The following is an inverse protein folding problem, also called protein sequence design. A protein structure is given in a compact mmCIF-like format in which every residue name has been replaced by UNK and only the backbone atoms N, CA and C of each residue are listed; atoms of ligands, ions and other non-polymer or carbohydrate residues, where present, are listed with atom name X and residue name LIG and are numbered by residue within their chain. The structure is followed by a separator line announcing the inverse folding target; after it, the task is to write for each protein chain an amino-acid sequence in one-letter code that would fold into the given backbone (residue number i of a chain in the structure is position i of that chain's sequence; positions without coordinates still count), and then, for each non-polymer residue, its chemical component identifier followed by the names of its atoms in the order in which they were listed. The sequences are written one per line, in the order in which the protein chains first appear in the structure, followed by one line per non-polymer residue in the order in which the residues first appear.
data_IF_322186816484
#
_entry.id   IF_322186816484
#
_cell.length_a   1.000
_cell.length_b   1.000
_cell.length_c   1.000
_cell.angle_alpha   90.00
_cell.angle_beta   90.00
_cell.angle_gamma   90.00
#
_symmetry.space_group_name_H-M   'P 1'
#
loop_
_entity.id
_entity.type
_entity.pdbx_description
1 polymer ?
#
# COMPACT_ATOMS: atom_id res chain seq x y z
N UNK A 1 4.57 -25.59 6.02
CA UNK A 1 3.88 -26.31 5.00
C UNK A 1 3.24 -25.27 4.24
N UNK A 2 3.27 -24.43 3.68
CA UNK A 2 3.40 -23.26 2.52
C UNK A 2 4.06 -23.37 1.85
N UNK A 3 5.05 -24.05 0.87
CA UNK A 3 5.46 -23.74 -0.41
C UNK A 3 5.19 -24.20 -1.90
N UNK A 4 3.94 -25.03 -1.96
CA UNK A 4 3.79 -25.16 -2.83
C UNK A 4 2.49 -24.81 -3.68
N UNK A 5 1.98 -23.32 -3.42
CA UNK A 5 0.66 -23.11 -4.96
C UNK A 5 1.46 -22.27 -5.53
N UNK A 6 2.61 -22.03 -5.90
CA UNK A 6 2.95 -21.05 -6.95
C UNK A 6 3.34 -21.51 -7.99
N UNK A 7 3.14 -22.33 -8.64
CA UNK A 7 3.65 -23.01 -9.76
C UNK A 7 3.32 -23.14 -11.15
N UNK A 8 1.91 -22.86 -10.83
CA UNK A 8 0.81 -23.07 -12.16
C UNK A 8 0.09 -21.95 -12.54
N UNK A 9 1.02 -20.56 -12.98
CA UNK A 9 0.35 -19.29 -14.02
C UNK A 9 1.21 -19.25 -14.73
N UNK A 10 1.53 -19.70 -15.42
CA UNK A 10 1.89 -19.62 -16.82
C UNK A 10 0.78 -18.93 -18.08
N UNK A 11 1.43 -17.46 -18.15
CA UNK A 11 1.15 -16.85 -19.11
C UNK A 11 0.92 -15.17 -18.99
N UNK A 12 1.33 -14.39 -19.58
CA UNK A 12 1.02 -13.17 -19.82
C UNK A 12 1.65 -12.53 -18.39
N UNK A 13 2.87 -11.63 -18.30
CA UNK A 13 2.73 -10.44 -17.43
C UNK A 13 1.89 -9.44 -17.38
N UNK A 14 0.76 -9.51 -17.19
CA UNK A 14 0.23 -8.67 -16.62
C UNK A 14 0.22 -7.54 -15.44
N UNK A 15 0.98 -6.45 -15.54
CA UNK A 15 1.18 -5.81 -14.89
C UNK A 15 -0.07 -4.81 -14.65
N UNK A 16 -0.60 -4.96 -13.37
CA UNK A 16 -2.25 -4.17 -12.95
C UNK A 16 -1.74 -2.73 -12.72
N UNK A 17 -2.60 -2.04 -13.64
CA UNK A 17 -2.71 -0.64 -13.07
C UNK A 17 -2.37 -0.55 -11.50
N UNK A 18 -1.49 0.21 -11.40
CA UNK A 18 -0.59 0.68 -10.13
C UNK A 18 -1.12 1.11 -8.50
N UNK A 19 -1.27 0.06 -7.99
CA UNK A 19 -1.90 0.23 -6.27
C UNK A 19 -0.66 1.27 -6.04
N UNK A 20 -0.90 2.54 -5.32
CA UNK A 20 -0.01 3.08 -4.77
C UNK A 20 0.27 2.52 -3.37
N UNK A 21 1.18 1.88 -2.56
CA UNK A 21 1.80 1.38 -1.99
C UNK A 21 2.04 1.73 -0.21
N UNK A 22 1.35 1.28 0.35
CA UNK A 22 1.23 1.75 1.87
C UNK A 22 2.34 0.34 2.95
N UNK A 23 3.12 0.35 3.15
CA UNK A 23 3.57 -0.95 4.06
C UNK A 23 3.28 -0.20 5.04
N UNK A 24 2.38 -1.73 5.60
CA UNK A 24 2.04 -1.71 7.47
C UNK A 24 2.80 -2.93 7.81
N UNK A 25 3.50 -1.80 8.45
CA UNK A 25 4.18 -2.39 9.74
C UNK A 25 3.61 -2.63 11.38
N UNK A 26 2.85 -3.10 11.38
CA UNK A 26 2.16 -3.50 12.57
C UNK A 26 1.51 -2.13 13.82
N UNK A 27 0.79 -2.02 14.20
CA UNK A 27 0.18 -1.37 15.17
C UNK A 27 -1.06 -0.78 14.34
N UNK A 28 -2.01 -0.90 14.78
CA UNK A 28 -3.44 0.14 14.70
C UNK A 28 -3.49 1.09 15.59
N UNK A 29 -2.69 2.47 15.56
CA UNK A 29 -2.83 3.84 16.10
C UNK A 29 -3.85 4.82 14.64
N UNK A 30 -5.15 4.81 15.48
CA UNK A 30 -6.02 6.11 14.74
C UNK A 30 -5.32 7.20 14.39
N UNK A 31 -5.12 7.30 13.20
CA UNK A 31 -4.37 8.55 12.39
C UNK A 31 -5.49 9.38 12.01
N UNK A 32 -5.36 10.75 12.28
CA UNK A 32 -6.08 11.73 11.55
C UNK A 32 -5.31 12.14 10.37
N UNK A 33 -5.28 11.12 9.59
CA UNK A 33 -4.68 11.38 8.24
C UNK A 33 -5.30 11.01 7.19
N UNK A 34 -6.60 11.47 7.30
CA UNK A 34 -7.44 11.25 6.08
C UNK A 34 -7.64 12.31 4.65
N UNK A 35 -6.53 13.06 4.53
CA UNK A 35 -5.90 13.80 4.04
C UNK A 35 -4.79 13.58 3.37
N UNK A 36 -4.02 12.74 3.95
CA UNK A 36 -2.60 12.38 3.55
C UNK A 36 -1.91 10.96 3.32
N UNK A 37 -1.27 11.08 2.24
CA UNK A 37 -0.54 9.72 1.86
C UNK A 37 1.03 9.90 1.96
N UNK A 38 1.28 8.51 2.32
CA UNK A 38 2.21 7.91 3.02
C UNK A 38 3.50 7.66 1.59
N UNK A 39 4.50 8.77 1.23
CA UNK A 39 5.15 8.41 0.07
C UNK A 39 6.53 7.81 0.64
N UNK A 40 7.14 7.07 1.73
CA UNK A 40 8.27 6.55 2.13
C UNK A 40 8.32 6.90 3.92
N UNK A 41 9.49 5.94 3.92
CA UNK A 41 9.71 5.96 5.57
C UNK A 41 11.58 6.23 5.77
N UNK A 42 12.22 7.09 6.39
CA UNK A 42 13.42 7.49 6.48
C UNK A 42 13.84 6.07 7.22
N UNK A 43 14.96 5.41 6.55
CA UNK A 43 15.94 4.88 7.46
C UNK A 43 16.56 4.73 8.14
N UNK A 44 17.94 6.30 7.61
CA UNK A 44 18.64 6.66 8.25
C UNK A 44 19.18 8.13 7.87
N UNK A 45 19.94 8.57 9.00
CA UNK A 45 20.84 9.90 8.42
C UNK A 45 21.41 9.38 7.13
N UNK A 46 21.90 10.57 6.06
CA UNK A 46 23.17 10.47 5.38
C UNK A 46 23.58 11.58 5.30
N UNK A 47 25.38 11.06 5.56
CA UNK A 47 26.37 12.57 5.27
C UNK A 47 25.84 13.48 6.92
N UNK A 48 26.48 14.13 6.95
CA UNK A 48 26.43 15.31 8.01
C UNK A 48 26.06 16.57 7.71
N UNK A 49 25.55 16.50 6.42
CA UNK A 49 24.45 17.64 6.36
C UNK A 49 23.32 17.89 6.63
N UNK A 50 22.65 16.66 7.49
CA UNK A 50 21.26 16.69 7.42
C UNK A 50 20.38 16.08 6.54
N UNK A 51 20.99 15.57 5.61
CA UNK A 51 20.53 14.49 4.22
C UNK A 51 19.67 13.40 5.08
N UNK A 52 19.01 12.83 4.42
CA UNK A 52 18.01 11.24 5.14
C UNK A 52 18.26 10.78 3.90
N UNK A 53 18.25 9.54 4.35
CA UNK A 53 18.18 8.25 3.66
C UNK A 53 16.43 7.83 3.50
N UNK A 54 15.85 7.33 2.39
CA UNK A 54 14.25 7.51 2.17
C UNK A 54 14.07 6.22 1.60
N UNK A 55 13.28 4.59 2.39
CA UNK A 55 12.84 3.62 1.70
C UNK A 55 11.61 4.51 1.03
N UNK A 56 11.33 4.42 -0.21
CA UNK A 56 10.11 5.03 -0.97
C UNK A 56 8.64 3.60 -0.72
N UNK A 57 8.00 4.40 -0.83
CA UNK A 57 6.66 3.19 -0.07
C UNK A 57 5.73 3.80 -1.50
N UNK A 58 6.39 3.83 -2.54
CA UNK A 58 5.66 4.14 -3.68
C UNK A 58 5.75 3.95 -5.10
N UNK A 59 5.57 3.47 -6.00
CA UNK A 59 5.52 3.16 -7.38
C UNK A 59 6.35 3.59 -8.06
N UNK A 60 5.89 5.26 -8.09
CA UNK A 60 6.82 6.34 -8.69
C UNK A 60 7.44 7.14 -7.98
N UNK A 61 8.80 6.87 -8.05
CA UNK A 61 9.77 7.43 -7.28
C UNK A 61 10.51 8.65 -8.20
N UNK A 62 10.27 8.87 -9.12
CA UNK A 62 10.02 10.09 -9.86
C UNK A 62 9.77 11.14 -8.77
N UNK A 63 8.27 11.22 -8.63
CA UNK A 63 7.15 12.15 -7.40
C UNK A 63 8.43 12.61 -6.82
N UNK A 64 9.77 12.17 -6.14
CA UNK A 64 10.82 12.87 -5.15
C UNK A 64 11.30 14.37 -5.57
N UNK A 65 11.24 13.90 -7.12
CA UNK A 65 12.08 15.12 -7.81
C UNK A 65 11.41 16.16 -7.95
N UNK A 66 9.98 16.52 -7.77
CA UNK A 66 9.23 17.57 -7.93
C UNK A 66 8.60 17.73 -6.51
N UNK A 67 8.96 16.77 -5.16
CA UNK A 67 8.93 17.33 -3.86
C UNK A 67 9.06 18.63 -3.10
N UNK A 68 8.39 19.13 -3.39
CA UNK A 68 8.58 20.88 -2.33
C UNK A 68 8.32 20.56 -0.98
N UNK A 69 6.99 19.93 -0.56
CA UNK A 69 6.50 20.10 0.82
C UNK A 69 6.23 18.73 1.06
N UNK A 70 6.80 18.26 2.81
CA UNK A 70 6.31 16.92 3.05
C UNK A 70 6.10 16.98 4.42
N UNK A 71 5.16 16.28 5.30
CA UNK A 71 5.09 15.71 6.16
C UNK A 71 5.99 14.65 6.65
N UNK A 72 6.47 14.99 8.38
CA UNK A 72 7.32 13.75 8.75
C UNK A 72 6.66 13.48 10.11
N UNK A 73 6.02 11.88 10.39
CA UNK A 73 5.29 11.71 10.97
C UNK A 73 5.54 10.90 11.43
N UNK A 74 5.48 10.34 13.02
CA UNK A 74 5.65 9.40 13.96
C UNK A 74 4.84 8.39 14.27
N UNK A 75 3.28 8.80 14.09
CA UNK A 75 2.11 8.94 14.49
C UNK A 75 1.55 9.64 15.52
N UNK A 76 2.93 10.58 16.11
CA UNK A 76 2.31 11.20 18.16
C UNK A 76 2.71 12.14 17.38
N UNK A 77 3.25 12.56 16.57
CA UNK A 77 3.79 13.54 16.05
C UNK A 77 3.81 13.98 14.66
N UNK A 78 3.61 14.84 13.74
CA UNK A 78 3.47 15.63 12.39
C UNK A 78 4.13 16.74 12.53
N UNK A 79 5.68 16.99 11.35
CA UNK A 79 6.17 18.04 11.16
C UNK A 79 6.00 18.54 9.77
N UNK A 80 5.53 19.29 9.81
CA UNK A 80 5.89 19.91 8.23
C UNK A 80 7.61 20.57 7.95
N UNK A 81 7.97 20.33 6.78
CA UNK A 81 9.36 20.58 6.12
C UNK A 81 9.65 20.38 4.61
N UNK A 82 9.83 21.15 4.63
CA UNK A 82 10.36 22.06 2.78
C UNK A 82 11.82 20.91 2.60
N UNK A 83 11.37 20.37 1.13
CA UNK A 83 12.46 19.39 0.57
C UNK A 83 13.22 20.37 -0.84
N UNK A 84 14.16 20.52 -0.48
CA UNK A 84 15.36 21.19 -1.25
C UNK A 84 15.92 20.54 -1.96
N UNK A 85 16.63 19.26 -1.66
CA UNK A 85 17.58 18.28 -2.66
C UNK A 85 16.92 17.07 -2.24
N UNK A 86 16.62 16.44 -3.96
CA UNK A 86 16.19 14.30 -3.87
C UNK A 86 17.72 14.36 -4.72
N UNK A 87 18.30 13.21 -4.64
CA UNK A 87 19.05 11.83 -5.40
C UNK A 87 18.66 11.01 -5.03
N UNK A 88 18.71 10.08 -6.03
CA UNK A 88 18.84 8.67 -6.21
C UNK A 88 19.83 7.76 -5.89
N UNK A 89 19.57 6.72 -4.79
CA UNK A 89 20.49 5.64 -4.52
C UNK A 89 20.47 4.82 -4.70
N UNK A 90 20.61 3.48 -5.65
CA UNK A 90 19.87 2.37 -5.91
C UNK A 90 18.38 2.10 -5.65
N UNK A 91 18.10 1.46 -5.04
CA UNK A 91 16.81 1.78 -4.67
C UNK A 91 16.15 2.80 -3.36
N UNK A 92 17.01 3.88 -3.08
CA UNK A 92 16.50 4.09 -1.95
C UNK A 92 16.96 5.96 -2.38
N UNK A 93 16.13 6.91 -1.89
CA UNK A 93 16.12 8.40 -2.51
C UNK A 93 16.66 9.15 -0.91
N UNK A 94 17.84 9.69 -1.30
CA UNK A 94 18.09 10.65 -1.01
C UNK A 94 17.37 12.41 -0.23
N UNK A 95 17.16 12.59 0.80
CA UNK A 95 16.43 14.12 0.42
C UNK A 95 17.07 15.45 1.68
N UNK A 96 16.99 16.32 1.16
CA UNK A 96 17.55 17.12 1.99
C UNK A 96 16.47 18.35 2.34
N UNK A 97 15.79 18.51 4.03
CA UNK A 97 14.83 19.65 4.12
C UNK A 97 15.78 20.93 4.87
N UNK A 98 14.82 21.74 4.47
CA UNK A 98 16.03 22.90 4.28
C UNK A 98 16.08 23.22 5.96
N UNK A 99 15.22 23.06 6.99
CA UNK A 99 15.01 23.29 8.17
C UNK A 99 16.46 22.78 9.47
N UNK A 100 16.63 21.27 8.36
CA UNK A 100 17.53 20.81 9.22
C UNK A 100 19.41 20.30 8.55
N UNK A 101 20.08 21.30 8.93
CA UNK A 101 21.45 21.60 8.02
C UNK A 101 22.30 20.54 8.71
N UNK A 102 22.41 19.62 9.55
CA UNK A 102 23.44 18.92 10.21
C UNK A 102 23.52 17.63 10.90
N UNK A 103 23.79 16.42 10.96
CA UNK A 103 23.16 15.16 11.19
C UNK A 103 22.32 15.12 12.52
N UNK A 104 22.74 15.86 13.42
CA UNK A 104 22.34 15.55 14.95
C UNK A 104 20.87 16.05 14.94
N UNK A 105 20.65 16.82 14.33
CA UNK A 105 18.97 17.61 14.22
C UNK A 105 18.19 16.37 13.63
N UNK A 106 18.66 15.70 12.43
CA UNK A 106 17.91 14.93 11.74
C UNK A 106 17.46 13.02 12.17
N UNK A 107 19.06 12.50 13.45
CA UNK A 107 18.63 11.54 13.49
C UNK A 107 17.57 11.15 14.05
N UNK A 108 17.10 12.13 14.78
CA UNK A 108 15.66 11.25 15.40
C UNK A 108 14.51 10.93 14.41
N UNK A 109 14.45 11.34 13.38
CA UNK A 109 13.73 11.08 12.31
C UNK A 109 13.52 9.73 11.72
N UNK A 110 15.19 9.00 12.13
CA UNK A 110 14.33 7.37 12.22
C UNK A 110 13.15 7.14 11.93
N UNK A 111 13.03 6.22 11.23
CA UNK A 111 11.38 5.22 11.17
C UNK A 111 10.27 6.60 10.93
N UNK A 112 10.70 7.70 10.82
CA UNK A 112 9.56 8.67 10.50
C UNK A 112 8.93 8.60 9.01
N UNK A 113 7.99 8.38 8.63
CA UNK A 113 6.95 8.29 7.74
C UNK A 113 6.87 9.89 6.87
N UNK A 114 6.94 9.60 5.44
CA UNK A 114 7.29 11.16 4.65
C UNK A 114 5.76 10.91 4.19
N UNK A 115 4.76 11.86 4.64
CA UNK A 115 3.44 12.11 3.80
C UNK A 115 3.13 13.26 3.28
N UNK A 116 2.86 13.46 2.26
CA UNK A 116 2.28 14.67 1.36
C UNK A 116 0.54 14.60 1.49
N UNK A 117 0.41 15.30 1.09
CA UNK A 117 -1.30 16.40 1.10
C UNK A 117 -1.65 15.21 0.09
N UNK A 118 -2.96 14.75 -0.12
CA UNK A 118 -3.19 14.28 -1.26
C UNK A 118 -4.07 14.62 -2.62
N UNK A 119 -4.12 16.34 -2.09
CA UNK A 119 -3.80 17.27 -3.60
C UNK A 119 -2.48 17.20 -4.38
N UNK A 120 -1.08 16.95 -3.70
CA UNK A 120 -0.02 16.78 -4.54
C UNK A 120 0.46 15.33 -4.80
N UNK A 121 -0.64 14.19 -4.88
CA UNK A 121 -0.52 12.94 -4.97
C UNK A 121 -0.65 12.96 -6.49
N UNK A 122 0.44 11.85 -6.94
CA UNK A 122 0.38 11.43 -8.47
C UNK A 122 -1.22 11.33 -9.44
N UNK A 123 -1.56 11.91 -10.17
CA UNK A 123 -2.98 11.63 -10.61
C UNK A 123 -3.14 10.45 -10.82
N UNK A 124 -4.28 9.59 -10.01
CA UNK A 124 -4.68 8.34 -10.77
C UNK A 124 -5.51 8.51 -11.71
N UNK A 125 -4.79 7.13 -12.68
CA UNK A 125 -5.72 6.69 -14.03
C UNK A 125 -6.75 6.04 -13.54
N UNK A 126 -7.72 5.87 -14.53
CA UNK A 126 -9.14 4.96 -14.49
C UNK A 126 -8.94 3.33 -14.20
N UNK A 127 -9.53 3.41 -13.09
CA UNK A 127 -9.15 2.04 -12.00
C UNK A 127 -8.32 1.99 -10.64
N UNK A 128 -7.16 2.88 -10.90
CA UNK A 128 -6.57 3.52 -9.86
C UNK A 128 -7.20 3.16 -8.57
N UNK A 129 -6.66 2.96 -7.69
CA UNK A 129 -7.25 3.74 -6.37
C UNK A 129 -6.21 3.78 -5.16
N UNK A 130 -5.98 4.87 -4.48
CA UNK A 130 -5.37 4.19 -2.71
C UNK A 130 -5.64 3.04 -2.14
N UNK A 131 -4.78 2.59 -1.55
CA UNK A 131 -5.21 1.11 -0.83
C UNK A 131 -5.66 2.06 0.45
N UNK A 132 -5.68 3.21 1.34
CA UNK A 132 -5.81 3.85 2.38
C UNK A 132 -7.40 3.80 2.17
N UNK A 133 -8.27 4.15 0.75
CA UNK A 133 -9.32 4.33 0.29
C UNK A 133 -10.19 3.26 0.39
N UNK A 134 -9.82 1.58 0.28
CA UNK A 134 -10.48 0.46 0.20
C UNK A 134 -10.13 0.33 1.80
N UNK A 135 -9.13 0.17 2.62
CA UNK A 135 -9.75 -0.19 4.33
C UNK A 135 -10.43 0.02 4.34
N UNK A 136 -10.84 -0.95 5.45
CA UNK A 136 -12.00 -0.93 5.92
C UNK A 136 -13.68 -0.52 4.96
N UNK A 137 -13.31 -0.91 3.58
CA UNK A 137 -14.72 -1.17 2.60
C UNK A 137 -15.30 -2.70 2.78
N UNK A 138 -16.79 -2.54 2.69
CA UNK A 138 -17.44 -3.75 2.29
C UNK A 138 -17.62 -3.90 1.47
N UNK A 139 -17.39 -5.57 1.66
CA UNK A 139 -17.13 -6.36 0.23
C UNK A 139 -18.29 -7.26 -0.29
N UNK A 140 -18.56 -7.05 -1.36
CA UNK A 140 -19.76 -7.99 -2.06
C UNK A 140 -19.39 -8.73 -2.88
N UNK A 141 -19.93 -9.94 -3.02
CA UNK A 141 -19.72 -11.03 -4.38
C UNK A 141 -20.98 -10.38 -5.56
N UNK A 142 -20.74 -10.97 -6.64
CA UNK A 142 -21.39 -10.55 -7.79
C UNK A 142 -22.65 -10.91 -7.57
N UNK A 143 -23.59 -11.24 -6.33
CA UNK A 143 -24.54 -11.51 -6.75
C UNK A 143 -25.31 -10.36 -5.20
N UNK A 144 -24.44 -9.52 -5.39
CA UNK A 144 -24.38 -8.34 -4.32
C UNK A 144 -24.59 -8.89 -2.79
N UNK A 145 -24.47 -9.94 -2.50
CA UNK A 145 -24.18 -10.56 -0.89
C UNK A 145 -23.01 -10.00 -0.32
N UNK A 146 -23.12 -9.30 1.17
CA UNK A 146 -21.80 -9.30 1.80
C UNK A 146 -21.27 -10.48 2.24
N UNK A 147 -19.63 -10.33 2.02
CA UNK A 147 -18.69 -11.27 2.09
C UNK A 147 -17.97 -10.99 3.42
N UNK A 148 -17.83 -9.61 3.70
CA UNK A 148 -16.88 -9.23 4.61
C UNK A 148 -16.60 -7.68 5.02
N UNK A 149 -15.42 -7.21 5.51
CA UNK A 149 -15.06 -5.92 5.43
C UNK A 149 -13.22 -6.43 4.90
N UNK A 150 -12.94 -5.53 4.18
CA UNK A 150 -11.28 -5.55 3.56
C UNK A 150 -10.50 -4.95 4.25
N UNK A 151 -10.13 -6.52 5.24
CA UNK A 151 -9.10 -5.96 6.44
C UNK A 151 -7.59 -5.44 5.96
N UNK A 152 -7.54 -6.25 5.05
CA UNK A 152 -5.68 -5.54 4.59
C UNK A 152 -5.76 -6.14 3.36
N UNK A 153 -4.76 -5.57 2.94
CA UNK A 153 -3.78 -5.55 1.09
C UNK A 153 -2.46 -6.05 1.20
N UNK A 154 -2.19 -7.55 0.83
CA UNK A 154 -1.23 -7.92 0.79
C UNK A 154 -0.39 -8.29 -0.66
N UNK A 155 0.91 -7.35 -0.38
CA UNK A 155 1.46 -6.94 -1.61
C UNK A 155 1.86 -8.50 -2.01
N UNK A 156 1.99 -9.08 -3.44
CA UNK A 156 2.80 -9.57 -3.89
C UNK A 156 3.36 -9.75 -5.35
N UNK A 157 4.75 -10.37 -5.72
CA UNK A 157 5.38 -9.53 -6.97
C UNK A 157 4.36 -10.15 -8.18
N UNK A 158 3.54 -11.01 -7.98
CA UNK A 158 2.44 -11.29 -9.64
C UNK A 158 1.20 -9.85 -9.81
N UNK A 159 0.71 -10.03 -8.49
CA UNK A 159 -0.72 -8.80 -8.29
C UNK A 159 -0.70 -9.28 -6.68
N UNK A 160 -1.72 -7.65 -6.48
CA UNK A 160 -1.82 -7.32 -5.29
C UNK A 160 -3.31 -8.46 -4.52
N UNK A 161 -3.52 -8.80 -3.34
CA UNK A 161 -4.11 -9.72 -2.87
C UNK A 161 -4.64 -9.27 -1.63
N UNK A 162 -6.15 -8.46 -2.17
CA UNK A 162 -7.17 -8.60 -0.74
C UNK A 162 -7.37 -9.25 0.64
N UNK A 163 -7.36 -9.15 1.17
CA UNK A 163 -7.37 -9.92 2.80
C UNK A 163 -9.13 -9.52 3.23
N UNK A 164 -9.75 -9.94 2.78
CA UNK A 164 -11.67 -9.73 2.94
C UNK A 164 -11.90 -10.93 4.32
N UNK A 165 -12.16 -10.08 5.44
CA UNK A 165 -12.37 -10.62 6.90
C UNK A 165 -13.91 -10.89 6.74
N UNK A 166 -14.40 -11.96 7.24
CA UNK A 166 -15.95 -12.69 7.28
C UNK A 166 -16.30 -12.19 8.93
N UNK A 167 -17.77 -12.37 9.10
CA UNK A 167 -18.54 -12.03 9.92
C UNK A 167 -18.09 -13.24 11.01
N UNK A 168 -17.54 -14.70 10.55
CA UNK A 168 -17.17 -15.44 11.59
C UNK A 168 -16.15 -15.10 11.69
N UNK A 169 -14.99 -14.70 10.90
CA UNK A 169 -13.87 -14.97 11.76
C UNK A 169 -12.77 -15.34 10.64
N UNK A 170 -13.25 -15.86 9.71
CA UNK A 170 -12.27 -16.14 8.73
C UNK A 170 -12.13 -15.00 7.82
N UNK A 171 -10.78 -15.36 6.80
CA UNK A 171 -10.47 -14.86 5.87
C UNK A 171 -10.84 -15.36 4.46
N UNK A 172 -11.16 -14.47 3.58
CA UNK A 172 -10.42 -15.10 1.85
C UNK A 172 -9.70 -14.28 1.66
N UNK A 173 -9.09 -14.23 0.17
CA UNK A 173 -7.99 -13.93 -0.15
C UNK A 173 -8.37 -13.62 -1.39
N UNK A 174 -8.51 -12.30 -1.87
CA UNK A 174 -8.98 -12.03 -3.75
C UNK A 174 -8.00 -11.54 -4.05
N UNK A 175 -7.29 -12.16 -5.30
CA UNK A 175 -6.70 -11.26 -6.27
C UNK A 175 -6.92 -9.94 -6.57
N UNK A 176 -6.31 -8.91 -6.39
CA UNK A 176 -6.61 -7.66 -6.98
C UNK A 176 -6.18 -7.63 -8.94
N UNK A 177 -7.38 -8.35 -9.32
CA UNK A 177 -7.15 -8.24 -11.62
C UNK A 177 -8.61 -8.43 -11.47
N UNK A 178 -8.85 -7.60 -12.91
CA UNK A 178 -10.26 -7.27 -13.39
C UNK A 178 -11.31 -8.37 -13.67
N UNK A 179 -10.41 -9.14 -13.51
CA UNK A 179 -11.70 -10.53 -13.40
C UNK A 179 -12.16 -11.04 -11.97
N UNK A 180 -11.37 -10.64 -10.77
CA UNK A 180 -11.70 -10.84 -9.50
C UNK A 180 -12.60 -9.70 -8.73
N UNK A 181 -11.95 -8.26 -9.06
CA UNK A 181 -12.42 -7.35 -8.43
C UNK A 181 -12.64 -6.43 -9.58
N UNK A 182 -14.00 -6.06 -10.06
CA UNK A 182 -14.96 -5.46 -10.82
C UNK A 182 -15.06 -4.13 -10.75
N UNK A 183 -15.34 -3.84 -9.44
CA UNK A 183 -16.08 -2.41 -9.10
C UNK A 183 -15.78 -2.17 -7.70
N UNK A 184 -15.14 -0.94 -7.32
CA UNK A 184 -14.19 -0.09 -6.04
C UNK A 184 -14.73 1.50 -6.31
N UNK A 185 -15.81 1.64 -4.84
CA UNK A 185 -16.51 3.05 -5.07
C UNK A 185 -15.52 2.99 -3.36
N UNK A 186 -14.72 4.02 -3.43
CA UNK A 186 -13.89 4.87 -2.62
C UNK A 186 -14.76 5.31 -1.54
N UNK A 187 -15.69 6.30 -2.63
CA UNK A 187 -16.57 7.22 -1.78
C UNK A 187 -17.67 6.84 -0.98
N UNK A 188 -17.99 5.18 -0.94
CA UNK A 188 -19.10 4.71 -0.08
C UNK A 188 -18.62 3.86 0.18
N UNK A 189 -17.09 3.21 0.36
CA UNK A 189 -16.44 2.22 1.13
C UNK A 189 -16.95 0.70 0.51
N UNK A 190 -17.07 0.65 -0.62
CA UNK A 190 -17.39 -0.78 -0.79
C UNK A 190 -16.41 -1.35 -2.24
N UNK A 191 -17.01 -2.59 -1.81
CA UNK A 191 -15.89 -2.79 -3.10
C UNK A 191 -16.49 -4.39 -3.62
N UNK A 192 -16.78 -4.43 -4.97
CA UNK A 192 -17.21 -5.85 -5.49
C UNK A 192 -16.66 -6.96 -6.21
N UNK A 193 -16.58 -7.96 -5.42
CA UNK A 193 -15.50 -8.91 -6.54
C UNK A 193 -16.07 -10.38 -6.58
N UNK A 194 -15.52 -10.96 -7.52
CA UNK A 194 -15.96 -12.55 -7.55
C UNK A 194 -15.59 -13.49 -6.78
N UNK A 195 -16.60 -14.24 -6.39
CA UNK A 195 -15.69 -15.49 -5.51
C UNK A 195 -16.03 -16.64 -6.17
N UNK A 196 -15.02 -17.61 -6.17
CA UNK A 196 -15.66 -18.91 -6.55
C UNK A 196 -15.96 -19.74 -5.62
N UNK A 197 -17.20 -20.79 -5.87
CA UNK A 197 -17.37 -21.35 -5.02
C UNK A 197 -16.65 -22.45 -5.26
N UNK A 198 -15.28 -22.89 -3.92
CA UNK A 198 -14.53 -24.01 -4.19
C UNK A 198 -15.33 -25.33 -4.34
N UNK A 199 -15.22 -25.74 -5.57
CA UNK A 199 -16.17 -26.93 -5.80
C UNK A 199 -15.37 -27.92 -4.84
N UNK A 200 -15.62 -28.50 -3.49
CA UNK A 200 -14.84 -29.90 -2.99
C UNK A 200 -14.68 -30.80 -4.30
N UNK A 201 -13.44 -30.95 -4.02
CA UNK A 201 -13.50 -32.08 -5.21
C UNK A 201 -13.87 -33.46 -4.28
N UNK A 202 -14.86 -33.92 -4.79
CA UNK A 202 -15.56 -35.47 -4.57
C UNK A 202 -14.74 -36.24 -4.56
N UNK A 203 -13.64 -36.62 -3.50
CA UNK A 203 -13.34 -37.45 -3.48
C UNK A 203 -14.29 -39.65 -3.16
N UNK A 204 -14.54 -38.96 -4.23
CA UNK A 204 -15.18 -40.54 -4.18
C UNK A 204 -14.21 -40.70 -5.77
N UNK A 205 -12.89 -41.38 -5.41
CA UNK A 205 -12.84 -42.22 -6.35
C UNK A 205 -12.37 -44.14 -5.81
N UNK A 206 -12.94 -44.74 -6.10
CA UNK A 206 -13.22 -46.42 -6.74
C UNK A 206 -11.72 -46.75 -6.08
N UNK A 207 -12.95 -47.94 -4.97
CA UNK A 207 -12.28 -49.03 -4.45
C UNK A 207 -13.62 -49.96 -6.41
N UNK A 208 -12.75 -50.39 -6.85
CA UNK A 208 -12.80 -51.81 -7.77
C UNK A 208 -11.42 -52.35 -8.22
#
# INVERSE_FOLDING_TARGET
MTEDFITELRGGVYTPPYIIYELYIGDRMEHNTEDRLRVGVITSSHGIKGEVKVYPTTDDNDRFKTLKKCYLSNGRETLEVICTSCKFLKNMVILKFKEYDNINDIERFKNYDILVDREDAVPLMDGEFFICDVLDADVYDQNDEHIGILDDVLETPANDVFVVKKDDGSEILIPVVPDFVFDVDTENKKVKVRTFEMVEADDSDDED
#
